data_IF_380217810333
#
_entry.id   IF_380217810333
#
_cell.length_a   1.000
_cell.length_b   1.000
_cell.length_c   1.000
_cell.angle_alpha   90.00
_cell.angle_beta   90.00
_cell.angle_gamma   90.00
#
_symmetry.space_group_name_H-M   'P 1'
#
loop_
_entity.id
_entity.type
_entity.pdbx_description
1 polymer ?
#
# COMPACT_ATOMS: atom_id res chain seq x y z
N UNK A 1 -10.10 2.77 -9.33
CA UNK A 1 -10.22 3.26 -7.65
C UNK A 1 -10.23 2.72 -7.14
N UNK A 2 -8.63 2.27 -6.88
CA UNK A 2 -8.00 1.45 -6.15
C UNK A 2 -7.90 1.78 -4.69
N UNK A 3 -7.69 2.81 -4.30
CA UNK A 3 -8.12 3.54 -2.96
C UNK A 3 -9.76 3.06 -2.81
N UNK A 4 -9.94 4.10 -3.10
CA UNK A 4 -12.02 3.51 -2.60
C UNK A 4 -12.25 2.46 -2.92
N UNK A 5 -11.99 1.26 -3.57
CA UNK A 5 -12.70 0.23 -3.47
C UNK A 5 -12.11 -0.88 -2.60
N UNK A 6 -11.13 -0.82 -1.52
CA UNK A 6 -10.53 -1.50 -0.66
C UNK A 6 -9.67 -2.60 -1.41
N UNK A 7 -9.56 -2.18 -2.70
CA UNK A 7 -8.13 -3.29 -3.34
C UNK A 7 -6.65 -3.32 -2.91
N UNK A 8 -6.61 -1.38 -2.29
CA UNK A 8 -5.21 -1.69 -2.12
C UNK A 8 -4.68 -2.63 -0.74
N UNK A 9 -5.65 -2.78 -0.05
CA UNK A 9 -5.34 -3.84 1.10
C UNK A 9 -5.04 -5.32 0.67
N UNK A 10 -5.49 -5.62 -0.59
CA UNK A 10 -4.47 -6.69 -1.29
C UNK A 10 -3.40 -6.43 -2.13
N UNK A 11 -3.58 -5.11 -2.61
CA UNK A 11 -2.10 -4.79 -2.99
C UNK A 11 -0.82 -4.43 -2.40
N UNK A 12 -1.17 -3.72 -1.54
CA UNK A 12 0.61 -3.30 -0.73
C UNK A 12 0.93 -4.16 -0.32
N UNK A 13 0.27 -5.55 0.47
CA UNK A 13 0.76 -6.25 1.10
C UNK A 13 1.99 -6.72 -0.06
N UNK A 14 1.24 -7.73 -1.41
CA UNK A 14 1.98 -8.18 -2.06
C UNK A 14 3.61 -7.52 -2.99
N UNK A 15 3.45 -6.32 -2.38
CA UNK A 15 4.41 -5.57 -2.95
C UNK A 15 5.64 -4.97 -1.58
N UNK A 16 4.74 -4.73 -0.81
CA UNK A 16 5.86 -4.44 0.36
C UNK A 16 6.28 -4.97 1.54
N UNK A 17 5.56 -5.73 1.78
CA UNK A 17 5.58 -6.92 2.63
C UNK A 17 5.31 -8.62 2.65
N UNK A 18 5.30 -8.63 1.43
CA UNK A 18 5.48 -10.55 0.42
C UNK A 18 6.87 -9.96 0.12
N UNK A 19 7.46 -11.51 -0.04
CA UNK A 19 8.89 -11.65 -0.98
C UNK A 19 8.09 -11.51 -2.72
N UNK A 20 9.37 -10.15 -3.12
CA UNK A 20 8.79 -10.06 -4.53
C UNK A 20 9.87 -10.76 -5.57
N UNK A 21 9.19 -11.47 -6.57
CA UNK A 21 10.23 -12.23 -7.51
C UNK A 21 10.88 -11.44 -8.24
N UNK A 22 11.83 -12.05 -9.42
CA UNK A 22 12.43 -13.10 -8.90
C UNK A 22 13.78 -13.23 -7.81
N UNK A 23 13.78 -12.25 -7.05
CA UNK A 23 15.16 -12.60 -5.99
C UNK A 23 14.16 -12.47 -4.24
N UNK A 24 13.07 -12.68 -4.59
CA UNK A 24 12.28 -12.84 -3.10
C UNK A 24 12.30 -12.21 -1.86
N UNK A 25 13.05 -10.94 -2.25
CA UNK A 25 13.77 -9.90 -1.48
C UNK A 25 12.01 -9.61 -0.95
N UNK A 26 11.83 -9.12 0.68
CA UNK A 26 10.87 -8.36 1.19
C UNK A 26 11.18 -6.69 1.83
N UNK A 27 10.38 -6.10 0.98
CA UNK A 27 10.76 -4.39 1.08
C UNK A 27 10.12 -4.09 2.96
N UNK A 28 9.48 -5.13 3.32
CA UNK A 28 9.30 -5.01 4.82
C UNK A 28 9.05 -3.14 5.34
N UNK A 29 8.19 -2.71 4.05
CA UNK A 29 7.57 -1.05 4.93
C UNK A 29 6.22 -1.22 5.14
N UNK A 30 5.82 -1.24 6.25
CA UNK A 30 4.69 -0.95 6.89
C UNK A 30 3.86 0.71 6.42
N UNK A 31 2.54 0.53 6.13
CA UNK A 31 1.29 1.88 5.88
C UNK A 31 1.98 3.18 6.76
N UNK A 32 2.34 4.07 6.54
CA UNK A 32 2.21 4.70 7.69
C UNK A 32 0.60 5.52 7.97
N UNK A 33 0.85 6.30 9.32
CA UNK A 33 -0.38 6.44 9.52
C UNK A 33 -1.24 7.64 8.72
N UNK A 34 -0.31 8.41 7.90
CA UNK A 34 -0.26 9.25 7.18
C UNK A 34 -0.72 8.51 5.86
N UNK A 35 0.33 7.70 5.70
CA UNK A 35 -0.94 6.89 4.19
C UNK A 35 -1.99 6.46 4.47
N UNK A 36 -2.13 6.05 6.08
CA UNK A 36 -3.85 5.30 5.97
C UNK A 36 -4.42 5.92 5.90
N UNK A 37 -4.38 7.35 6.45
CA UNK A 37 -5.25 8.29 6.33
C UNK A 37 -5.43 8.78 4.96
N UNK A 38 -4.47 9.19 4.02
CA UNK A 38 -4.78 9.47 2.54
C UNK A 38 -5.42 8.21 1.81
N UNK A 39 -5.43 7.10 2.50
CA UNK A 39 -5.98 5.54 1.79
C UNK A 39 -7.52 6.36 1.84
N UNK A 40 -7.95 6.41 3.03
CA UNK A 40 -9.33 6.82 4.01
C UNK A 40 -9.93 7.74 3.00
N UNK A 41 -9.18 8.43 3.02
CA UNK A 41 -9.84 9.97 2.44
C UNK A 41 -8.68 10.15 1.01
N UNK A 42 -9.09 9.73 0.07
CA UNK A 42 -8.01 10.15 -1.16
C UNK A 42 -8.45 11.50 -1.68
N UNK A 43 -7.31 12.28 -2.06
CA UNK A 43 -7.52 13.21 -2.32
C UNK A 43 -6.23 13.72 -3.50
N UNK A 44 -6.12 15.06 -3.91
CA UNK A 44 -5.27 15.37 -5.05
C UNK A 44 -4.03 15.78 -4.54
N UNK A 45 -3.79 16.01 -3.20
CA UNK A 45 -2.79 16.79 -2.47
C UNK A 45 -1.53 15.86 -2.20
N UNK A 46 -2.02 14.71 -2.02
CA UNK A 46 -0.96 13.68 -1.57
C UNK A 46 -0.96 13.50 -0.10
N UNK A 47 -0.11 12.80 0.29
CA UNK A 47 0.19 12.33 1.80
C UNK A 47 1.16 13.86 2.54
#
# INVERSE_FOLDING_TARGET
QLYSSGEIDTVYPKWFLKPIPPKDIVINLPMSDALIKAIAHPNDTGV
#
